data_IF_670210105182
#
_entry.id   IF_670210105182
#
_cell.length_a   1.000
_cell.length_b   1.000
_cell.length_c   1.000
_cell.angle_alpha   90.00
_cell.angle_beta   90.00
_cell.angle_gamma   90.00
#
_symmetry.space_group_name_H-M   'P 1'
#
loop_
_entity.id
_entity.type
_entity.pdbx_description
1 polymer ?
#
# COMPACT_ATOMS: atom_id res chain seq x y z
N UNK A 1 27.22 -28.42 -42.53
CA UNK A 1 26.84 -26.62 -42.16
C UNK A 1 25.47 -27.12 -41.65
N UNK A 2 25.45 -26.37 -40.30
CA UNK A 2 23.91 -26.09 -39.80
C UNK A 2 24.39 -24.61 -38.43
N UNK A 3 24.07 -23.76 -39.52
CA UNK A 3 24.16 -22.19 -38.48
C UNK A 3 23.46 -22.72 -36.94
N UNK A 4 23.68 -22.68 -35.78
CA UNK A 4 22.75 -22.40 -34.58
C UNK A 4 23.04 -20.56 -34.54
N UNK A 5 22.09 -19.96 -35.05
CA UNK A 5 21.99 -18.34 -34.86
C UNK A 5 21.16 -17.84 -33.20
N UNK A 6 22.36 -17.78 -32.21
CA UNK A 6 22.37 -17.43 -31.26
C UNK A 6 21.19 -15.90 -31.33
N UNK A 7 20.26 -15.49 -30.46
CA UNK A 7 19.36 -14.70 -30.09
C UNK A 7 19.50 -14.41 -29.09
N UNK A 8 20.18 -13.11 -28.98
CA UNK A 8 20.74 -12.28 -27.45
C UNK A 8 19.70 -10.87 -27.23
N UNK A 9 18.84 -11.70 -26.82
CA UNK A 9 17.54 -10.62 -26.37
C UNK A 9 18.26 -9.44 -25.40
N UNK A 10 18.75 -8.53 -26.17
CA UNK A 10 18.80 -7.12 -24.78
C UNK A 10 17.60 -6.91 -24.06
N UNK A 11 17.05 -6.85 -22.98
CA UNK A 11 16.59 -6.34 -21.80
C UNK A 11 16.80 -5.12 -21.46
N UNK A 12 16.55 -4.26 -22.20
CA UNK A 12 16.41 -2.63 -22.03
C UNK A 12 15.84 -2.33 -20.68
N UNK A 13 16.65 -2.05 -19.69
CA UNK A 13 16.26 -1.65 -18.04
C UNK A 13 16.12 -0.38 -18.51
N UNK A 14 14.77 0.99 -18.84
CA UNK A 14 15.02 1.80 -18.62
C UNK A 14 15.04 2.40 -17.13
N UNK A 15 16.45 2.91 -16.99
CA UNK A 15 16.18 3.64 -15.52
C UNK A 15 14.82 4.39 -15.17
N UNK A 16 14.25 4.28 -14.56
CA UNK A 16 13.12 5.24 -14.04
C UNK A 16 13.92 6.64 -13.15
N UNK A 17 13.86 7.53 -14.22
CA UNK A 17 13.94 8.94 -13.55
C UNK A 17 13.38 9.17 -12.02
N UNK A 18 14.07 9.02 -11.16
CA UNK A 18 13.99 9.13 -9.42
C UNK A 18 12.40 10.37 -10.06
N UNK A 19 11.31 10.52 -9.66
CA UNK A 19 10.02 11.20 -9.66
C UNK A 19 9.88 11.81 -8.46
N UNK A 20 10.45 13.43 -8.93
CA UNK A 20 9.77 13.59 -7.59
C UNK A 20 8.93 14.01 -7.04
N UNK A 21 8.97 13.87 -5.58
CA UNK A 21 7.66 13.27 -4.44
C UNK A 21 6.42 14.65 -4.99
N UNK A 22 5.36 14.01 -5.26
CA UNK A 22 4.14 14.82 -5.54
C UNK A 22 3.81 16.12 -4.98
N UNK A 23 4.07 15.64 -3.12
CA UNK A 23 4.29 16.69 -2.17
C UNK A 23 4.99 17.85 -1.86
N UNK A 24 4.35 18.65 -0.95
CA UNK A 24 5.73 19.36 -0.78
C UNK A 24 6.61 18.97 0.67
N UNK A 25 8.03 19.08 0.19
CA UNK A 25 8.99 18.67 1.60
C UNK A 25 8.64 19.59 2.45
N UNK A 26 8.06 19.93 3.94
CA UNK A 26 8.47 20.67 4.72
C UNK A 26 10.20 20.90 4.95
N UNK A 27 9.94 22.51 5.08
CA UNK A 27 11.57 23.07 5.53
C UNK A 27 12.10 21.98 6.63
N UNK A 28 11.40 21.88 7.72
CA UNK A 28 11.90 21.05 8.87
C UNK A 28 12.46 19.20 8.04
N UNK A 29 12.46 18.96 7.07
CA UNK A 29 12.82 17.79 6.54
C UNK A 29 13.86 18.30 5.40
N UNK A 30 13.57 18.96 4.74
CA UNK A 30 14.55 19.41 3.66
C UNK A 30 15.97 19.40 3.67
N UNK A 31 16.54 19.80 5.33
CA UNK A 31 17.95 19.79 5.47
C UNK A 31 18.41 18.35 5.89
N UNK A 32 17.65 17.41 5.92
CA UNK A 32 17.51 16.30 6.76
C UNK A 32 17.51 15.05 5.65
N UNK A 33 16.85 15.36 4.58
CA UNK A 33 16.44 14.90 3.38
C UNK A 33 17.84 15.10 2.05
N UNK A 34 18.52 15.95 2.41
CA UNK A 34 19.88 16.69 1.87
C UNK A 34 20.78 16.06 2.30
N UNK A 35 21.37 15.84 3.72
CA UNK A 35 21.96 15.55 4.41
C UNK A 35 22.42 14.42 5.06
N UNK A 36 21.51 13.52 4.86
CA UNK A 36 21.19 11.74 4.82
C UNK A 36 20.80 11.06 3.77
N UNK A 37 21.60 10.45 3.30
CA UNK A 37 21.54 9.46 2.06
C UNK A 37 20.82 8.26 2.21
N UNK A 38 20.23 7.99 3.79
CA UNK A 38 19.28 7.47 4.44
C UNK A 38 18.28 7.59 4.39
N UNK A 39 17.98 9.13 4.51
CA UNK A 39 16.67 9.30 4.03
C UNK A 39 15.60 9.34 3.16
N UNK A 40 15.35 8.16 2.71
CA UNK A 40 14.75 7.88 1.56
C UNK A 40 12.93 8.55 1.75
N UNK A 41 12.27 9.01 0.39
CA UNK A 41 11.19 9.83 0.80
C UNK A 41 10.55 8.74 -0.38
N UNK A 42 8.88 8.54 0.48
CA UNK A 42 8.02 7.73 -0.35
C UNK A 42 7.48 8.45 -1.76
N UNK A 43 7.46 7.75 -2.91
CA UNK A 43 7.60 8.67 -4.05
C UNK A 43 5.67 7.90 -4.42
N UNK A 44 5.78 7.16 -4.57
CA UNK A 44 4.25 6.15 -4.83
C UNK A 44 4.05 4.60 -4.59
N UNK A 45 3.19 4.39 -4.87
CA UNK A 45 2.61 3.11 -4.57
C UNK A 45 2.29 1.75 -5.14
N UNK A 46 2.62 0.70 -5.29
CA UNK A 46 1.73 -0.42 -5.89
C UNK A 46 0.58 -1.40 -4.94
N UNK A 47 -0.53 -1.32 -5.15
CA UNK A 47 -1.31 -2.52 -4.46
C UNK A 47 -1.26 -3.47 -5.72
N UNK A 48 -0.77 -4.95 -5.18
CA UNK A 48 -1.15 -5.81 -5.58
C UNK A 48 -1.68 -7.12 -5.11
N UNK A 49 -2.77 -7.98 -5.98
CA UNK A 49 -3.30 -9.28 -5.81
C UNK A 49 -4.11 -8.96 -4.57
N UNK A 50 -4.96 -7.62 -4.66
CA UNK A 50 -6.21 -7.20 -4.00
C UNK A 50 -6.99 -8.48 -4.37
N UNK A 51 -7.32 -8.17 -2.42
CA UNK A 51 -8.64 -9.33 -2.11
C UNK A 51 -9.44 -9.12 -0.94
N UNK A 52 -10.67 -8.49 -1.07
CA UNK A 52 -11.32 -8.40 -0.19
C UNK A 52 -12.44 -9.32 0.15
N UNK A 53 -12.59 -9.77 1.58
CA UNK A 53 -14.02 -10.33 1.80
C UNK A 53 -14.80 -9.82 2.63
N UNK A 54 -15.96 -9.36 2.89
CA UNK A 54 -17.21 -8.28 3.20
C UNK A 54 -17.96 -9.29 3.69
N UNK A 55 -18.41 -9.17 5.01
CA UNK A 55 -19.83 -10.66 5.82
C UNK A 55 -21.38 -9.83 5.26
N UNK A 56 -22.24 -10.66 4.55
CA UNK A 56 -23.64 -10.20 4.73
C UNK A 56 -24.25 -9.13 5.99
N UNK A 57 -24.63 -8.44 5.07
CA UNK A 57 -25.57 -7.11 6.20
C UNK A 57 -25.91 -8.22 7.47
N UNK A 58 -25.98 -7.63 9.03
CA UNK A 58 -26.56 -7.98 10.36
C UNK A 58 -25.42 -9.43 10.55
N UNK A 59 -24.53 -9.85 9.70
CA UNK A 59 -23.44 -10.71 10.26
C UNK A 59 -22.51 -9.91 11.46
N UNK A 60 -21.99 -10.76 12.46
CA UNK A 60 -21.08 -10.05 13.38
C UNK A 60 -19.49 -10.47 12.73
N UNK A 61 -19.39 -10.79 11.27
CA UNK A 61 -18.29 -10.92 10.97
C UNK A 61 -17.43 -9.75 10.24
N UNK A 62 -16.01 -9.56 10.68
CA UNK A 62 -15.44 -8.29 10.32
C UNK A 62 -14.82 -8.77 8.85
N UNK A 63 -14.56 -7.74 7.90
CA UNK A 63 -14.28 -7.26 7.15
C UNK A 63 -12.66 -7.98 7.12
N UNK A 64 -12.42 -9.25 5.79
CA UNK A 64 -10.99 -9.44 5.29
C UNK A 64 -10.41 -8.65 4.18
N UNK A 65 -9.18 -8.21 4.67
CA UNK A 65 -8.84 -7.65 3.42
C UNK A 65 -6.95 -8.64 3.15
N UNK A 66 -6.92 -8.71 1.93
CA UNK A 66 -5.62 -9.18 1.77
C UNK A 66 -4.66 -8.22 0.29
N UNK A 67 -3.54 -7.88 0.46
CA UNK A 67 -3.14 -7.04 -0.56
C UNK A 67 -1.11 -7.37 -0.49
N UNK A 68 -0.57 -7.34 -1.60
CA UNK A 68 0.77 -7.17 -1.49
C UNK A 68 0.97 -5.45 -1.94
N UNK A 69 1.49 -4.99 -1.04
CA UNK A 69 2.81 -3.61 -0.66
C UNK A 69 3.43 -3.36 -1.78
N UNK A 70 4.00 -2.73 -2.87
CA UNK A 70 5.28 -2.45 -2.78
C UNK A 70 5.69 -0.63 -3.14
N UNK A 71 6.39 -0.21 -2.46
CA UNK A 71 7.45 0.82 -3.00
C UNK A 71 8.41 1.24 -3.76
N UNK A 72 8.96 1.21 -4.80
CA UNK A 72 9.93 1.12 -5.55
C UNK A 72 10.94 2.27 -5.22
N UNK A 73 10.73 3.42 -4.42
CA UNK A 73 11.56 4.43 -3.91
C UNK A 73 12.34 4.02 -2.89
N UNK A 74 11.14 3.84 -1.92
CA UNK A 74 11.76 3.13 -0.63
C UNK A 74 12.41 1.68 -0.50
N UNK A 75 12.02 0.88 -1.50
CA UNK A 75 12.58 -0.41 -1.52
C UNK A 75 11.53 -1.51 -0.90
N UNK A 76 10.79 -0.69 -0.43
CA UNK A 76 9.81 -1.67 0.72
C UNK A 76 8.63 -2.53 -0.46
N UNK A 77 8.74 -3.78 0.37
CA UNK A 77 7.47 -4.70 -0.24
C UNK A 77 6.98 -5.23 1.02
N UNK A 78 5.90 -5.52 0.89
CA UNK A 78 5.41 -5.94 2.16
C UNK A 78 4.29 -6.30 1.80
N UNK A 79 3.45 -8.01 2.74
CA UNK A 79 2.02 -8.04 3.00
C UNK A 79 1.34 -7.53 3.76
N UNK A 80 -0.15 -6.64 3.31
CA UNK A 80 -0.86 -6.00 4.01
C UNK A 80 -2.39 -6.88 4.57
N UNK A 81 -2.70 -7.20 5.83
CA UNK A 81 -3.27 -8.10 6.07
C UNK A 81 -4.91 -7.26 7.06
N UNK A 82 -6.04 -7.35 6.87
CA UNK A 82 -7.28 -7.18 8.01
C UNK A 82 -7.48 -8.34 8.18
N UNK A 83 -8.21 -8.53 9.05
CA UNK A 83 -8.97 -9.94 9.67
C UNK A 83 -9.55 -9.38 10.84
N UNK A 84 -10.40 -10.07 11.73
CA UNK A 84 -10.80 -9.74 12.95
C UNK A 84 -10.00 -10.05 14.04
N UNK A 85 -8.75 -10.22 14.07
CA UNK A 85 -7.33 -9.87 15.24
C UNK A 85 -7.13 -8.59 15.46
N UNK A 86 -7.36 -8.02 14.00
CA UNK A 86 -6.29 -6.91 13.70
C UNK A 86 -6.54 -5.81 14.49
N UNK A 87 -5.56 -5.24 15.03
CA UNK A 87 -5.43 -4.24 16.21
C UNK A 87 -5.67 -2.57 15.60
N UNK A 88 -6.49 -1.58 15.65
CA UNK A 88 -6.34 -0.07 15.44
C UNK A 88 -4.85 0.13 15.84
N UNK A 89 -3.90 0.49 14.70
CA UNK A 89 -2.23 0.84 15.45
C UNK A 89 -2.70 2.73 15.03
N UNK A 90 -3.37 3.36 14.66
CA UNK A 90 -3.51 4.73 14.26
C UNK A 90 -4.37 5.45 16.14
N UNK A 91 -4.10 6.49 15.67
CA UNK A 91 -4.91 7.57 16.97
C UNK A 91 -6.14 7.32 17.49
N UNK A 92 -6.58 6.99 18.98
CA UNK A 92 -8.02 6.96 19.25
C UNK A 92 -8.58 7.99 18.79
N UNK A 93 -9.86 7.41 18.25
CA UNK A 93 -11.04 8.65 17.61
C UNK A 93 -11.13 8.92 16.60
N UNK A 94 -10.00 8.57 15.66
CA UNK A 94 -9.59 8.41 14.18
C UNK A 94 -10.15 7.31 13.55
N UNK A 95 -10.50 7.44 12.48
CA UNK A 95 -10.81 6.08 11.26
C UNK A 95 -9.22 5.39 11.71
N UNK A 96 -9.69 4.25 12.37
CA UNK A 96 -8.55 3.02 12.22
C UNK A 96 -7.72 2.86 11.21
N UNK A 97 -6.70 2.54 11.43
CA UNK A 97 -5.40 2.72 10.65
C UNK A 97 -4.98 0.64 11.38
N UNK A 98 -4.60 0.04 10.12
CA UNK A 98 -4.00 -1.15 10.43
C UNK A 98 -2.10 -1.36 9.68
N UNK A 99 -1.57 -2.09 10.47
CA UNK A 99 -0.34 -2.32 10.17
C UNK A 99 0.02 -3.15 8.75
N UNK A 100 0.64 -3.07 7.83
CA UNK A 100 0.86 -4.20 7.55
C UNK A 100 2.13 -5.33 8.30
N UNK A 101 2.55 -5.82 7.68
CA UNK A 101 3.73 -7.01 7.84
C UNK A 101 4.81 -6.13 8.31
N UNK A 102 5.25 -5.25 7.68
CA UNK A 102 6.26 -4.27 8.11
C UNK A 102 5.20 -2.96 8.38
N UNK A 103 5.83 -2.63 9.81
CA UNK A 103 4.94 -1.52 10.23
C UNK A 103 5.35 -0.10 9.71
N UNK A 104 6.19 -0.06 8.44
CA UNK A 104 6.65 1.47 8.20
C UNK A 104 5.28 1.90 7.67
N UNK A 105 4.98 0.52 7.04
CA UNK A 105 3.44 0.81 5.94
C UNK A 105 1.97 0.76 6.68
N UNK A 106 1.15 1.48 6.69
CA UNK A 106 -0.48 1.37 7.51
C UNK A 106 -1.30 1.76 6.74
N UNK A 107 -2.50 1.15 6.32
CA UNK A 107 -3.34 1.63 5.97
C UNK A 107 -4.97 1.46 6.63
N UNK A 108 -5.43 2.54 5.43
CA UNK A 108 -6.90 2.81 5.94
C UNK A 108 -7.68 1.47 4.97
N UNK A 109 -8.89 1.49 5.01
CA UNK A 109 -10.15 0.83 4.05
C UNK A 109 -11.24 1.80 4.66
N UNK A 110 -11.85 2.19 3.72
CA UNK A 110 -13.09 2.95 4.14
C UNK A 110 -13.75 3.40 2.45
N UNK A 111 -15.23 2.90 2.73
CA UNK A 111 -15.84 2.99 1.23
C UNK A 111 -15.46 2.68 -0.31
N UNK A 112 -14.55 1.44 -0.28
CA UNK A 112 -14.17 1.02 -1.50
C UNK A 112 -13.01 2.28 -1.70
N UNK A 113 -12.52 2.92 -0.53
CA UNK A 113 -10.85 3.85 -1.27
C UNK A 113 -10.13 3.17 -0.17
N UNK A 114 -9.04 2.88 -0.76
CA UNK A 114 -7.46 2.48 0.26
C UNK A 114 -6.87 3.76 0.16
N UNK A 115 -6.68 4.40 1.77
CA UNK A 115 -5.31 4.96 1.97
C UNK A 115 -4.13 4.20 2.72
N UNK A 116 -3.00 4.41 1.45
CA UNK A 116 -1.73 4.37 2.30
C UNK A 116 -1.45 5.27 2.86
N UNK A 117 -0.41 5.12 3.96
CA UNK A 117 0.56 5.69 4.92
C UNK A 117 1.15 4.78 5.00
N UNK A 118 2.99 5.88 4.36
CA UNK A 118 4.28 5.44 4.20
C UNK A 118 5.03 5.86 5.86
N UNK A 119 5.75 5.52 6.55
CA UNK A 119 6.29 6.58 7.15
C UNK A 119 7.73 7.12 6.40
N UNK A 120 8.22 8.29 6.74
CA UNK A 120 9.08 8.94 5.62
C UNK A 120 10.39 9.00 6.39
N UNK A 121 11.43 8.83 5.56
CA UNK A 121 12.51 8.70 6.59
C UNK A 121 13.19 7.92 8.57
N UNK A 122 12.66 6.88 8.28
CA UNK A 122 12.30 5.99 9.60
C UNK A 122 13.21 5.97 10.46
N UNK A 123 14.76 5.76 9.63
CA UNK A 123 16.18 5.55 9.85
C UNK A 123 16.36 6.92 11.02
N UNK A 124 15.69 8.25 10.74
CA UNK A 124 16.32 9.32 11.08
C UNK A 124 15.68 9.74 12.49
N UNK A 125 14.69 8.93 12.70
CA UNK A 125 13.87 9.25 13.72
C UNK A 125 12.45 10.65 13.75
N UNK A 126 12.73 10.50 12.24
CA UNK A 126 11.88 11.72 11.86
C UNK A 126 10.57 10.95 12.13
N UNK A 127 9.20 11.86 12.76
CA UNK A 127 7.96 11.65 13.13
C UNK A 127 7.11 12.26 11.43
N UNK A 128 7.37 11.66 10.75
CA UNK A 128 6.39 12.00 9.43
C UNK A 128 6.33 10.80 8.34
N UNK A 129 4.81 11.11 7.67
CA UNK A 129 4.46 9.87 7.26
C UNK A 129 3.96 10.69 6.00
N UNK A 130 3.66 10.10 4.45
CA UNK A 130 3.58 10.13 3.38
C UNK A 130 2.00 9.80 3.49
N UNK A 131 1.04 10.24 2.52
CA UNK A 131 0.31 9.27 2.83
C UNK A 131 -0.53 9.45 0.76
N UNK A 132 -1.62 8.97 0.43
CA UNK A 132 -1.89 8.81 -0.90
C UNK A 132 -2.99 7.88 -1.03
N UNK A 133 -4.36 8.14 -1.26
CA UNK A 133 -5.15 7.41 -1.75
C UNK A 133 -5.58 6.80 -3.16
N UNK A 134 -6.49 5.78 -3.49
CA UNK A 134 -6.65 5.07 -4.35
C UNK A 134 -8.24 4.39 -4.09
N UNK A 135 -9.22 4.39 -5.11
CA UNK A 135 -10.57 4.22 -4.87
C UNK A 135 -10.28 3.00 -5.87
N UNK A 136 -10.45 1.18 -5.31
CA UNK A 136 -10.47 0.42 -5.83
C UNK A 136 -11.83 0.18 -6.93
N UNK A 137 -11.75 -0.24 -7.76
CA UNK A 137 -12.35 -0.75 -9.10
C UNK A 137 -12.06 -2.29 -8.48
N UNK A 138 -13.32 -3.03 -8.32
CA UNK A 138 -13.72 -4.57 -7.92
C UNK A 138 -14.74 -5.01 -8.52
N UNK A 139 -14.30 -6.50 -8.95
CA UNK A 139 -15.49 -7.23 -9.22
C UNK A 139 -15.65 -8.38 -8.32
N UNK A 140 -16.65 -8.57 -7.34
CA UNK A 140 -17.57 -9.15 -6.52
C UNK A 140 -18.19 -10.27 -7.01
N UNK A 141 -18.26 -11.12 -6.38
CA UNK A 141 -18.91 -12.23 -6.51
C UNK A 141 -19.56 -12.87 -4.82
N UNK A 142 -21.19 -13.48 -4.87
CA UNK A 142 -21.54 -13.56 -3.65
C UNK A 142 -20.86 -15.37 -3.32
N UNK A 143 -20.83 -15.05 -1.88
CA UNK A 143 -20.23 -16.48 -1.32
C UNK A 143 -21.38 -16.62 -0.46
N UNK A 144 -21.62 -18.04 -0.75
CA UNK A 144 -22.70 -18.45 0.32
C UNK A 144 -22.35 -19.18 1.77
N UNK A 145 -23.75 -19.41 2.40
CA UNK A 145 -23.65 -19.94 3.95
C UNK A 145 -22.47 -20.86 4.03
N UNK A 146 -22.76 -22.09 3.05
CA UNK A 146 -21.62 -23.19 3.43
C UNK A 146 -20.28 -23.00 2.88
N UNK A 147 -20.09 -22.03 2.89
CA UNK A 147 -18.56 -21.53 2.47
C UNK A 147 -18.08 -21.39 3.51
N UNK A 148 -16.02 -21.61 3.64
CA UNK A 148 -15.03 -21.51 4.51
C UNK A 148 -15.37 -20.11 5.39
N UNK A 149 -15.55 -19.27 4.33
CA UNK A 149 -15.88 -17.49 4.74
C UNK A 149 -16.94 -17.26 4.74
N UNK A 150 -18.12 -18.20 4.82
CA UNK A 150 -19.70 -17.51 5.47
C UNK A 150 -20.23 -17.02 4.04
N UNK A 151 -21.57 -16.40 4.24
CA UNK A 151 -22.27 -15.76 3.41
C UNK A 151 -21.57 -14.59 3.80
N UNK A 152 -21.42 -13.79 2.21
CA UNK A 152 -21.16 -12.32 1.85
C UNK A 152 -20.78 -11.90 0.84
N UNK A 153 -19.28 -11.23 0.67
CA UNK A 153 -19.48 -10.79 -1.09
C UNK A 153 -17.60 -11.10 -0.96
N UNK A 154 -17.25 -12.30 -1.79
CA UNK A 154 -15.56 -11.82 -2.14
C UNK A 154 -15.23 -11.35 -3.72
N UNK A 155 -14.54 -10.26 -3.12
CA UNK A 155 -14.23 -9.08 -4.53
C UNK A 155 -12.84 -9.21 -4.66
N UNK A 156 -11.77 -9.18 -5.89
CA UNK A 156 -11.01 -8.24 -6.35
C UNK A 156 -10.46 -7.10 -6.99
N UNK A 157 -9.56 -6.90 -7.31
CA UNK A 157 -9.25 -5.82 -7.53
C UNK A 157 -9.23 -5.85 -9.49
N UNK A 158 -10.02 -5.54 -10.33
CA UNK A 158 -10.10 -5.50 -11.92
C UNK A 158 -9.20 -5.46 -12.41
N UNK A 159 -7.48 -4.13 -11.60
CA UNK A 159 -6.88 -3.52 -12.17
C UNK A 159 -5.42 -4.46 -11.25
N UNK A 160 -4.72 -5.22 -11.65
CA UNK A 160 -3.30 -5.50 -10.81
C UNK A 160 -1.98 -5.18 -11.59
N UNK A 161 -1.29 -4.64 -11.65
CA UNK A 161 -1.05 -3.77 -10.02
C UNK A 161 -2.10 -2.50 -10.15
N UNK A 162 -2.57 -2.21 -8.94
CA UNK A 162 -2.94 -0.76 -8.89
C UNK A 162 -1.82 0.11 -8.35
N UNK A 163 -1.50 1.12 -9.19
CA UNK A 163 -0.65 2.30 -9.18
C UNK A 163 -1.52 3.67 -8.45
N UNK A 164 -0.62 3.91 -7.95
CA UNK A 164 -1.06 5.47 -7.12
C UNK A 164 0.07 6.09 -6.62
N UNK A 165 0.27 7.25 -6.39
CA UNK A 165 1.29 8.19 -5.66
C UNK A 165 0.98 8.86 -4.40
N UNK A 166 2.09 9.15 -3.69
CA UNK A 166 1.86 9.90 -2.04
C UNK A 166 1.61 11.37 -2.39
N UNK A 167 0.69 12.13 -1.94
CA UNK A 167 -0.09 13.06 -2.06
C UNK A 167 0.14 14.77 -1.09
N UNK A 168 0.50 13.59 0.16
CA UNK A 168 0.58 14.12 1.10
C UNK A 168 2.09 13.80 2.44
N UNK A 169 2.57 14.75 2.88
CA UNK A 169 3.34 14.47 3.64
C UNK A 169 3.10 15.29 4.92
N UNK A 170 3.10 14.94 6.25
CA UNK A 170 2.65 15.47 7.19
C UNK A 170 3.22 14.43 8.83
N UNK A 171 3.35 15.65 9.62
CA UNK A 171 4.08 14.59 11.28
C UNK A 171 2.83 13.80 11.70
N UNK A 172 3.30 13.05 11.87
CA UNK A 172 2.96 11.40 12.50
C UNK A 172 1.05 12.13 13.63
N UNK A 173 0.36 11.54 13.31
CA UNK A 173 -0.77 12.08 13.77
C UNK A 173 -0.29 11.33 15.60
N UNK A 174 -0.94 12.37 16.75
CA UNK A 174 -0.80 12.14 17.87
C UNK A 174 -2.05 11.98 18.82
#
# INVERSE_FOLDING_TARGET
>A
MLFLSLVSALAVSLPFAAAKPAYKIPAIMSKLVQEDDTCIMPEGFRIQKFRIWSSQAGSNRSVNINFEYTDDSTSINTCCHLNQSSANVGPPGLTPRYACNNDTVQFIWQNGTMTLVEKACPQTGSHFEAAGSVTLNLTCTNTLFNSTAGAGSSCVSTKDPIEAIFTSLEPTPQ
#
